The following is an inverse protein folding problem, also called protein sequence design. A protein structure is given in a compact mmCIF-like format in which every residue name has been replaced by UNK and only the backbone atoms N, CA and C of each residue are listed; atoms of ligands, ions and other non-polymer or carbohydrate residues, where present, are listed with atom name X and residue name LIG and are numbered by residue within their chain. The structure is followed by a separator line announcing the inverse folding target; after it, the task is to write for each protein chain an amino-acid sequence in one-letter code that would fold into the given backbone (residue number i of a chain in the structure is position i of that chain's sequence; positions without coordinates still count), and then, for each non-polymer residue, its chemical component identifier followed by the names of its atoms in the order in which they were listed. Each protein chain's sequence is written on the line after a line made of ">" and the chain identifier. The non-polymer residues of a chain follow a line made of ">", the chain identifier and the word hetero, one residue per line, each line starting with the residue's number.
data_IF_075824857312
#
_entry.id   IF_075824857312
#
_cell.length_a   1.000
_cell.length_b   1.000
_cell.length_c   1.000
_cell.angle_alpha   90.00
_cell.angle_beta   90.00
_cell.angle_gamma   90.00
#
_symmetry.space_group_name_H-M   'P 1'
#
loop_
_entity.id
_entity.type
_entity.pdbx_description
1 polymer ?
#
# COMPACT_ATOMS: atom_id res chain seq x y z
N UNK A 1 8.47 10.43 21.24
CA UNK A 1 7.83 9.46 19.45
C UNK A 1 9.23 9.98 18.94
N UNK A 2 9.55 8.84 18.54
CA UNK A 2 11.05 8.97 17.49
C UNK A 2 10.24 8.69 15.72
N UNK A 3 10.92 10.50 15.18
CA UNK A 3 10.01 10.41 14.39
C UNK A 3 10.29 9.47 13.04
N UNK A 4 9.39 9.29 12.13
CA UNK A 4 8.75 7.58 11.49
C UNK A 4 8.82 8.79 10.22
N UNK A 5 8.58 9.99 9.98
CA UNK A 5 8.47 11.19 8.68
C UNK A 5 9.56 11.51 8.27
N UNK A 6 9.99 11.81 7.16
CA UNK A 6 10.69 12.71 6.79
C UNK A 6 9.56 13.65 5.40
N UNK A 7 10.58 15.10 5.21
CA UNK A 7 9.94 15.49 3.66
C UNK A 7 10.16 14.32 2.59
N UNK A 8 9.67 14.89 1.40
CA UNK A 8 9.83 13.92 0.02
C UNK A 8 10.75 14.13 -0.33
N UNK A 9 11.72 15.79 -0.29
CA UNK A 9 12.39 16.37 -0.46
C UNK A 9 14.12 16.18 0.69
N UNK A 10 13.38 15.05 1.01
CA UNK A 10 14.83 15.15 2.13
C UNK A 10 15.51 14.16 1.67
N UNK A 11 17.43 14.31 1.61
CA UNK A 11 18.23 13.81 1.25
C UNK A 11 19.33 13.01 1.75
N UNK A 12 18.92 12.77 3.44
CA UNK A 12 19.81 12.29 4.14
C UNK A 12 19.35 10.49 4.01
N UNK A 13 19.77 10.37 2.81
CA UNK A 13 19.88 8.78 2.23
C UNK A 13 20.16 7.74 3.78
N UNK A 14 20.36 7.93 4.20
CA UNK A 14 21.03 7.11 5.82
C UNK A 14 19.69 6.86 6.60
N UNK A 15 19.47 8.39 6.77
CA UNK A 15 18.21 8.59 7.88
C UNK A 15 16.93 8.01 7.11
N UNK A 16 16.75 8.14 5.81
CA UNK A 16 15.70 7.32 5.30
C UNK A 16 15.92 5.75 5.35
N UNK A 17 16.58 4.98 4.65
CA UNK A 17 17.45 3.97 5.00
C UNK A 17 17.52 3.54 6.32
N UNK A 18 17.63 4.25 7.28
CA UNK A 18 17.42 3.57 8.76
C UNK A 18 15.83 3.67 9.28
N UNK A 19 15.73 4.95 9.42
CA UNK A 19 13.82 4.67 9.41
C UNK A 19 13.05 3.62 9.02
N UNK A 20 13.55 3.54 7.59
CA UNK A 20 12.47 2.11 6.96
C UNK A 20 13.46 0.63 7.31
N UNK A 21 14.48 0.81 7.68
CA UNK A 21 15.01 -0.55 8.18
C UNK A 21 14.39 -0.73 9.39
N UNK A 22 14.56 0.42 10.36
CA UNK A 22 14.50 0.00 11.93
C UNK A 22 12.57 -0.17 11.58
N UNK A 23 11.66 0.85 11.13
CA UNK A 23 10.51 0.45 11.32
C UNK A 23 9.51 -0.78 10.44
N UNK A 24 10.32 -0.83 8.59
CA UNK A 24 9.36 -1.78 7.84
C UNK A 24 8.82 -0.56 7.53
N UNK A 25 8.26 0.53 7.32
CA UNK A 25 8.10 1.64 6.94
C UNK A 25 8.54 3.58 6.85
N UNK A 26 8.31 4.05 6.01
CA UNK A 26 8.45 5.21 6.51
C UNK A 26 7.89 6.06 5.61
N UNK A 27 7.27 7.20 6.70
CA UNK A 27 5.71 7.95 5.55
C UNK A 27 6.84 9.23 5.12
N UNK A 28 6.46 9.31 3.93
CA UNK A 28 6.96 10.89 3.14
C UNK A 28 6.11 11.77 3.12
N UNK A 29 6.19 12.67 3.54
CA UNK A 29 5.25 14.38 3.93
C UNK A 29 5.31 14.95 2.31
N UNK A 30 4.34 15.25 2.04
CA UNK A 30 3.91 16.26 0.77
C UNK A 30 4.69 15.52 -0.87
N UNK A 31 5.06 13.82 -0.66
CA UNK A 31 4.91 13.30 -1.78
C UNK A 31 4.32 12.94 -3.10
N UNK A 32 3.23 13.61 -3.21
CA UNK A 32 2.38 13.91 -4.09
C UNK A 32 2.30 15.14 -4.59
N UNK A 33 2.35 15.89 -5.57
CA UNK A 33 2.34 17.27 -5.69
C UNK A 33 0.44 17.55 -5.93
N UNK A 34 0.54 18.96 -5.40
CA UNK A 34 -1.21 19.53 -4.74
C UNK A 34 -1.53 19.18 -6.56
N UNK A 35 -1.41 18.93 -7.66
CA UNK A 35 -1.82 19.26 -9.05
C UNK A 35 -2.24 17.72 -9.66
N UNK A 36 -1.55 16.68 -9.15
CA UNK A 36 -1.63 15.10 -8.90
C UNK A 36 -2.66 14.45 -8.13
N UNK A 37 -2.37 15.04 -7.03
CA UNK A 37 -3.59 14.93 -6.04
C UNK A 37 -4.74 15.44 -6.54
N UNK A 38 -5.24 16.55 -6.93
CA UNK A 38 -6.47 17.34 -7.34
C UNK A 38 -6.79 16.56 -8.65
N UNK A 39 -6.13 16.06 -9.70
CA UNK A 39 -6.21 15.20 -10.65
C UNK A 39 -6.96 13.99 -10.57
N UNK A 40 -6.24 13.10 -9.70
CA UNK A 40 -6.95 11.96 -8.70
C UNK A 40 -7.87 12.04 -8.34
N UNK A 41 -7.87 12.93 -7.57
CA UNK A 41 -9.56 13.23 -6.43
C UNK A 41 -10.85 13.99 -7.86
N UNK A 42 -10.54 14.62 -9.04
CA UNK A 42 -11.26 14.77 -9.66
C UNK A 42 -11.90 13.82 -11.01
N UNK A 43 -11.19 12.41 -10.60
CA UNK A 43 -10.99 11.55 -11.95
C UNK A 43 -12.27 10.44 -10.59
N UNK A 44 -12.20 10.50 -9.01
CA UNK A 44 -12.76 9.98 -8.42
C UNK A 44 -14.17 10.15 -8.32
N UNK A 45 -14.15 11.89 -8.59
CA UNK A 45 -15.80 12.57 -8.40
C UNK A 45 -16.51 12.48 -9.61
N UNK A 46 -15.70 12.24 -11.27
CA UNK A 46 -16.00 11.88 -11.66
C UNK A 46 -16.95 10.27 -12.29
N UNK A 47 -16.27 9.65 -11.58
CA UNK A 47 -16.84 7.98 -11.59
C UNK A 47 -17.30 7.59 -9.79
N UNK A 48 -17.94 7.95 -9.52
CA UNK A 48 -18.54 7.94 -7.89
C UNK A 48 -19.50 7.18 -8.18
N UNK A 49 -20.21 7.23 -9.35
CA UNK A 49 -21.52 6.16 -9.47
C UNK A 49 -21.19 4.52 -9.26
N UNK A 50 -19.62 4.54 -9.36
CA UNK A 50 -19.37 3.03 -9.10
C UNK A 50 -18.69 2.82 -7.89
N UNK A 51 -18.32 3.54 -6.72
CA UNK A 51 -18.16 3.88 -5.47
C UNK A 51 -19.72 3.45 -4.62
N UNK A 52 -20.90 4.43 -5.33
CA UNK A 52 -22.06 4.27 -4.56
C UNK A 52 -23.14 3.19 -4.82
N UNK A 53 -22.75 2.18 -6.31
CA UNK A 53 -23.67 1.13 -6.72
C UNK A 53 -23.41 0.53 -7.55
N UNK A 54 -22.37 0.82 -8.42
CA UNK A 54 -22.07 0.36 -10.00
C UNK A 54 -20.72 -0.38 -10.04
N UNK A 55 -20.49 -1.10 -8.90
CA UNK A 55 -18.96 -2.15 -8.28
C UNK A 55 -19.73 -3.73 -8.47
N UNK A 56 -18.41 -4.41 -8.72
CA UNK A 56 -19.17 -5.65 -8.73
C UNK A 56 -18.90 -6.45 -7.32
N UNK A 57 -19.90 -7.03 -6.91
CA UNK A 57 -20.02 -7.73 -5.83
C UNK A 57 -19.18 -8.66 -5.76
N UNK A 58 -19.05 -9.34 -4.45
CA UNK A 58 -17.97 -11.03 -3.92
C UNK A 58 -18.56 -11.99 -4.50
N UNK A 59 -19.97 -12.43 -4.85
CA UNK A 59 -21.01 -13.27 -5.55
C UNK A 59 -21.23 -12.78 -7.00
N UNK A 60 -20.95 -11.74 -7.34
CA UNK A 60 -21.43 -11.50 -8.77
C UNK A 60 -20.08 -11.73 -9.82
N UNK A 61 -20.65 -12.43 -10.92
CA UNK A 61 -19.59 -12.97 -11.86
C UNK A 61 -19.63 -11.88 -13.12
N UNK A 62 -20.96 -10.95 -13.51
CA UNK A 62 -20.43 -9.76 -14.13
C UNK A 62 -19.76 -8.66 -13.12
N UNK A 63 -18.88 -8.42 -13.49
CA UNK A 63 -18.19 -7.39 -13.01
C UNK A 63 -18.38 -5.62 -13.73
N UNK A 64 -18.26 -4.76 -12.67
CA UNK A 64 -18.11 -3.29 -13.44
C UNK A 64 -17.25 -3.05 -13.88
N UNK A 65 -17.12 -2.16 -15.24
CA UNK A 65 -15.52 -1.95 -15.51
C UNK A 65 -15.38 -0.66 -15.89
N UNK A 66 -14.72 0.31 -16.12
CA UNK A 66 -13.79 1.59 -16.74
C UNK A 66 -13.31 1.10 -17.46
N UNK A 67 -13.19 1.12 -18.90
CA UNK A 67 -12.30 0.67 -19.60
C UNK A 67 -11.71 -0.87 -19.09
N UNK A 68 -10.18 -0.83 -18.83
CA UNK A 68 -9.68 -1.58 -18.29
C UNK A 68 -9.62 -1.65 -16.99
N UNK A 69 -10.01 -0.57 -16.13
CA UNK A 69 -9.84 -0.84 -14.63
C UNK A 69 -11.68 -1.42 -14.28
N UNK A 70 -11.46 -2.34 -13.26
CA UNK A 70 -12.23 -3.51 -12.73
C UNK A 70 -12.17 -2.53 -11.58
N UNK A 71 -13.84 -2.94 -11.48
CA UNK A 71 -14.41 -2.42 -9.84
C UNK A 71 -14.89 -3.44 -9.08
N UNK A 72 -14.43 -3.41 -8.02
CA UNK A 72 -14.93 -4.41 -6.71
C UNK A 72 -15.02 -4.41 -5.42
N UNK A 73 -15.44 -5.56 -4.96
CA UNK A 73 -15.10 -5.33 -3.32
C UNK A 73 -14.25 -7.44 -2.88
N UNK A 74 -13.26 -7.11 -2.17
CA UNK A 74 -13.08 -8.26 -1.99
C UNK A 74 -13.60 -8.79 -0.80
N UNK A 75 -14.48 -8.00 0.26
CA UNK A 75 -14.80 -8.62 1.45
C UNK A 75 -16.06 -8.02 1.56
N UNK A 76 -16.87 -7.08 1.11
CA UNK A 76 -17.78 -6.12 1.27
C UNK A 76 -17.18 -4.83 2.31
N UNK A 77 -16.91 -4.96 3.45
CA UNK A 77 -16.19 -3.91 4.40
C UNK A 77 -14.55 -3.01 3.61
N UNK A 78 -14.34 -3.57 3.26
CA UNK A 78 -12.94 -3.14 2.09
C UNK A 78 -13.62 -2.32 1.17
N UNK A 79 -14.95 -1.50 1.19
CA UNK A 79 -15.09 -0.87 -0.08
C UNK A 79 -15.01 -1.08 -1.18
N UNK A 80 -14.36 -0.10 -2.20
CA UNK A 80 -15.04 -0.06 -4.01
C UNK A 80 -13.34 0.12 -4.00
N UNK A 81 -12.89 -1.17 -4.69
CA UNK A 81 -11.67 -0.76 -5.39
C UNK A 81 -11.48 -0.85 -6.39
N UNK A 82 -10.95 -0.01 -7.49
CA UNK A 82 -10.54 0.41 -8.66
C UNK A 82 -9.41 -0.44 -9.04
N UNK A 83 -9.07 -1.78 -9.09
CA UNK A 83 -8.16 -2.57 -10.35
C UNK A 83 -7.53 -2.02 -10.99
N UNK A 84 -6.25 -2.31 -11.15
CA UNK A 84 -5.35 -1.68 -12.52
C UNK A 84 -5.75 -0.46 -13.04
N UNK A 85 -5.70 0.74 -11.44
CA UNK A 85 -5.98 2.16 -11.57
C UNK A 85 -4.88 3.11 -12.59
N UNK A 86 -3.75 2.41 -12.79
CA UNK A 86 -2.75 2.86 -14.13
C UNK A 86 -3.48 2.92 -14.82
N UNK A 87 -4.52 2.09 -15.43
CA UNK A 87 -5.30 2.43 -17.13
C UNK A 87 -6.22 3.54 -16.96
N UNK A 88 -6.73 3.99 -15.55
CA UNK A 88 -7.89 4.68 -15.02
C UNK A 88 -7.45 6.28 -15.66
N UNK A 89 -6.03 6.57 -16.15
CA UNK A 89 -5.88 7.66 -16.71
C UNK A 89 -4.01 8.03 -16.12
N UNK A 90 -3.59 9.53 -17.34
CA UNK A 90 -2.53 9.93 -17.13
C UNK A 90 -1.89 9.93 -15.90
N UNK A 91 -2.77 10.17 -14.73
CA UNK A 91 -2.51 10.83 -13.55
C UNK A 91 -1.60 9.06 -12.98
N UNK A 92 -2.06 8.56 -13.20
CA UNK A 92 -2.12 7.06 -12.98
C UNK A 92 -0.79 6.65 -12.51
N UNK A 93 -0.55 6.70 -14.21
CA UNK A 93 0.84 6.42 -14.94
C UNK A 93 1.54 7.07 -14.23
N UNK A 94 1.49 8.61 -13.96
CA UNK A 94 2.50 9.05 -13.19
C UNK A 94 3.40 8.01 -12.31
N UNK A 95 2.50 7.68 -11.43
CA UNK A 95 2.66 7.16 -10.13
C UNK A 95 3.51 5.97 -10.36
N UNK A 96 3.78 5.51 -11.39
CA UNK A 96 4.46 4.38 -11.09
C UNK A 96 6.00 4.22 -11.32
N UNK A 97 6.95 5.78 -11.64
CA UNK A 97 7.94 6.17 -11.37
C UNK A 97 8.27 7.11 -10.71
N UNK A 98 7.50 8.01 -10.26
CA UNK A 98 7.00 9.10 -9.19
C UNK A 98 8.29 9.63 -8.40
N UNK A 99 8.94 10.30 -8.59
CA UNK A 99 10.08 11.37 -8.22
C UNK A 99 10.66 10.70 -6.56
N UNK A 100 9.24 11.05 -5.85
CA UNK A 100 9.72 10.98 -4.18
C UNK A 100 9.52 9.24 -3.63
N UNK A 101 9.51 8.44 -5.01
CA UNK A 101 9.43 7.06 -3.93
C UNK A 101 10.45 6.21 -4.72
N UNK A 102 10.29 6.48 -6.27
CA UNK A 102 11.39 5.42 -7.35
C UNK A 102 12.59 5.10 -6.93
N UNK A 103 13.14 6.18 -6.65
CA UNK A 103 15.04 5.81 -6.24
C UNK A 103 15.03 4.50 -5.06
N UNK A 104 13.80 4.67 -3.90
CA UNK A 104 13.68 4.18 -2.67
C UNK A 104 13.60 2.97 -2.79
N UNK A 105 12.75 2.80 -3.75
CA UNK A 105 12.06 1.28 -4.35
C UNK A 105 13.05 0.43 -5.15
N UNK A 106 13.75 0.98 -6.32
CA UNK A 106 14.43 0.57 -6.37
C UNK A 106 15.86 -0.12 -6.29
N UNK A 107 16.39 0.93 -4.73
CA UNK A 107 17.56 0.75 -3.94
C UNK A 107 17.20 -0.63 -3.13
N UNK A 108 15.94 -0.98 -2.50
CA UNK A 108 15.76 -1.83 -1.40
C UNK A 108 14.75 -2.77 -1.82
N UNK A 109 14.48 -2.83 -3.49
CA UNK A 109 14.06 -4.21 -4.16
C UNK A 109 15.41 -4.74 -4.93
N UNK A 110 16.54 -3.78 -4.61
CA UNK A 110 17.95 -4.39 -4.76
C UNK A 110 17.62 -4.73 -6.69
N UNK A 111 17.30 -3.12 -7.08
CA UNK A 111 16.98 -3.59 -9.00
C UNK A 111 17.65 -4.29 -9.93
N UNK A 112 19.23 -4.16 -9.49
CA UNK A 112 19.84 -4.55 -10.25
C UNK A 112 20.43 -6.22 -10.27
N UNK A 113 19.88 -6.70 -9.29
CA UNK A 113 19.59 -8.19 -8.90
C UNK A 113 18.53 -9.19 -9.40
N UNK A 114 17.20 -8.31 -8.82
CA UNK A 114 16.04 -8.90 -8.68
C UNK A 114 15.20 -8.19 -9.69
N UNK A 115 15.23 -7.07 -10.83
CA UNK A 115 14.64 -6.59 -11.27
C UNK A 115 13.35 -5.38 -10.50
N UNK A 116 12.49 -5.02 -10.93
CA UNK A 116 11.72 -4.33 -10.39
C UNK A 116 10.23 -4.51 -11.43
N UNK A 117 8.60 -4.81 -10.80
CA UNK A 117 7.63 -4.97 -11.30
C UNK A 117 6.69 -4.51 -10.63
N UNK A 118 5.35 -4.19 -11.08
CA UNK A 118 4.42 -4.05 -10.35
C UNK A 118 3.63 -5.23 -10.90
N UNK A 119 3.44 -5.72 -9.18
CA UNK A 119 2.77 -6.64 -8.51
C UNK A 119 0.91 -6.46 -8.57
N UNK A 120 0.71 -5.51 -7.93
CA UNK A 120 -0.74 -4.83 -8.01
C UNK A 120 -0.65 -3.27 -8.06
N UNK A 121 -2.30 -2.75 -8.35
CA UNK A 121 -1.99 -1.23 -8.42
C UNK A 121 -3.73 -1.24 -8.27
N UNK A 122 -3.67 -0.34 -7.40
CA UNK A 122 -5.32 -0.18 -7.29
C UNK A 122 -5.75 1.51 -6.59
N UNK A 123 -7.08 1.51 -6.56
CA UNK A 123 -7.32 2.69 -5.66
C UNK A 123 -8.94 2.06 -5.22
N UNK A 124 -7.98 2.28 -3.88
CA UNK A 124 -10.03 1.80 -2.49
C UNK A 124 -10.13 3.22 -2.35
N UNK A 125 -11.34 3.53 -2.13
CA UNK A 125 -12.36 4.05 -1.73
C UNK A 125 -13.12 3.74 -0.18
N UNK A 126 -13.29 3.46 0.76
CA UNK A 126 -13.82 3.26 1.74
C UNK A 126 -14.81 4.25 2.28
N UNK A 127 -15.89 3.28 2.86
CA UNK A 127 -16.60 4.42 3.72
C UNK A 127 -16.96 4.18 5.30
N UNK A 128 -17.84 4.77 6.27
CA UNK A 128 -17.64 4.80 7.58
C UNK A 128 -17.59 3.40 7.70
N UNK A 129 -16.84 2.98 8.75
CA UNK A 129 -16.84 1.62 9.42
C UNK A 129 -16.17 0.49 8.02
N UNK A 130 -15.62 0.82 7.01
CA UNK A 130 -14.88 0.52 6.25
C UNK A 130 -13.46 0.11 6.46
N UNK A 131 -12.69 -1.45 6.15
CA UNK A 131 -11.66 -2.20 6.85
C UNK A 131 -11.03 -2.97 6.07
N UNK A 132 -9.45 -2.88 5.65
CA UNK A 132 -8.91 -4.25 5.62
C UNK A 132 -8.04 -4.96 6.52
N UNK A 133 -8.62 -6.37 6.88
CA UNK A 133 -8.11 -6.93 8.41
C UNK A 133 -6.36 -7.11 8.30
N UNK A 134 -6.01 -6.89 9.32
CA UNK A 134 -4.47 -6.78 9.49
C UNK A 134 -3.84 -7.86 8.63
N UNK A 135 -2.79 -8.18 8.26
CA UNK A 135 -1.80 -8.63 7.14
C UNK A 135 -0.60 -8.66 7.47
N UNK A 136 -0.14 -10.06 6.98
CA UNK A 136 1.85 -9.53 6.73
C UNK A 136 2.83 -9.99 7.97
N UNK A 137 3.95 -9.45 7.88
CA UNK A 137 4.88 -9.21 9.46
C UNK A 137 5.81 -10.56 8.56
N UNK A 138 6.80 -10.34 9.60
CA UNK A 138 8.31 -11.00 9.15
C UNK A 138 7.90 -12.68 9.68
N UNK A 139 6.75 -13.09 10.17
CA UNK A 139 6.72 -14.37 10.60
C UNK A 139 6.00 -15.49 9.13
N UNK A 140 5.86 -14.68 8.43
CA UNK A 140 5.36 -15.42 6.65
C UNK A 140 6.06 -15.68 6.24
N UNK A 141 6.90 -16.74 6.03
CA UNK A 141 7.18 -17.51 5.12
C UNK A 141 7.39 -17.82 3.71
N UNK A 142 7.40 -16.20 2.72
CA UNK A 142 7.45 -16.05 1.50
C UNK A 142 8.22 -15.02 1.47
N UNK A 143 8.68 -15.66 0.08
CA UNK A 143 10.02 -14.72 -0.54
C UNK A 143 9.71 -13.23 -0.99
N UNK A 144 8.43 -13.00 -0.90
CA UNK A 144 8.21 -11.49 -1.35
C UNK A 144 7.90 -10.48 0.40
N UNK A 145 8.41 -11.09 1.52
CA UNK A 145 8.20 -11.02 2.49
C UNK A 145 9.51 -10.65 3.44
N UNK A 146 10.87 -10.82 2.64
CA UNK A 146 12.20 -10.43 2.32
C UNK A 146 12.56 -9.31 2.82
N UNK A 147 13.24 -8.59 3.23
CA UNK A 147 13.89 -7.48 3.63
C UNK A 147 15.15 -7.45 3.74
N UNK A 148 16.00 -7.95 4.03
CA UNK A 148 17.48 -8.27 4.36
C UNK A 148 18.13 -9.18 3.83
N UNK A 149 19.27 -9.53 3.19
CA UNK A 149 19.44 -10.46 2.93
C UNK A 149 20.47 -10.67 4.34
N UNK A 150 20.86 -12.28 4.97
CA UNK A 150 21.26 -12.93 6.02
C UNK A 150 22.70 -13.10 6.25
N UNK A 151 23.31 -13.27 4.99
CA UNK A 151 24.49 -13.08 5.15
C UNK A 151 25.36 -12.11 4.61
N UNK A 152 25.01 -11.05 4.04
CA UNK A 152 25.10 -10.02 3.24
C UNK A 152 24.51 -8.53 4.02
N UNK A 153 23.69 -8.24 4.48
CA UNK A 153 23.10 -7.32 4.88
C UNK A 153 22.32 -6.22 3.80
N UNK A 154 22.82 -6.85 2.78
CA UNK A 154 22.09 -6.55 1.51
C UNK A 154 20.30 -5.90 1.54
N UNK A 155 20.09 -5.00 0.81
CA UNK A 155 18.32 -5.02 0.64
C UNK A 155 18.54 -5.77 -0.21
N UNK A 156 17.00 -7.07 0.10
CA UNK A 156 16.09 -7.71 -0.41
C UNK A 156 15.01 -7.77 0.37
N UNK A 157 14.25 -6.49 -0.09
CA UNK A 157 12.96 -6.61 0.21
C UNK A 157 11.92 -6.75 -0.97
N UNK A 158 11.33 -7.75 -0.67
CA UNK A 158 10.66 -8.99 -1.83
C UNK A 158 9.57 -8.02 -2.02
N UNK A 159 8.78 -7.59 -1.77
CA UNK A 159 7.81 -6.09 -1.98
C UNK A 159 7.58 -4.84 -1.46
N UNK A 160 7.20 -4.20 -2.03
CA UNK A 160 7.30 -2.64 -1.32
C UNK A 160 5.90 -2.34 -1.74
N UNK A 161 5.23 -1.87 -0.26
CA UNK A 161 3.84 -1.14 -0.82
C UNK A 161 4.06 0.50 -0.84
N UNK A 162 3.55 1.45 -2.08
CA UNK A 162 3.35 2.65 -2.00
C UNK A 162 2.01 2.99 -1.74
N UNK A 163 1.43 3.69 -0.68
CA UNK A 163 0.05 4.08 -0.28
C UNK A 163 0.33 5.48 -0.08
N UNK A 164 -0.52 5.75 -1.25
CA UNK A 164 -0.97 7.43 -1.23
C UNK A 164 -2.27 7.60 -0.24
N UNK A 165 -2.50 8.57 0.56
CA UNK A 165 -3.27 9.11 1.13
C UNK A 165 -3.81 10.33 0.21
N UNK A 166 -5.09 10.19 -0.63
CA UNK A 166 -6.15 11.23 -1.68
C UNK A 166 -6.57 12.38 -0.73
N UNK A 167 -6.81 12.09 0.29
CA UNK A 167 -7.73 13.21 1.31
C UNK A 167 -6.72 12.99 2.98
N UNK A 168 -6.53 14.33 3.15
CA UNK A 168 -5.90 14.44 4.82
C UNK A 168 -6.94 13.37 5.55
N UNK A 169 -6.14 12.68 6.93
CA UNK A 169 -6.29 11.68 7.39
C UNK A 169 -6.53 12.10 9.03
N UNK A 170 -7.60 12.32 9.66
CA UNK A 170 -8.01 12.77 11.23
C UNK A 170 -8.38 11.35 11.61
N UNK A 171 -8.56 12.12 13.17
CA UNK A 171 -8.74 11.23 14.18
C UNK A 171 -9.98 10.89 14.02
N UNK A 172 -10.44 8.98 14.49
CA UNK A 172 -11.78 8.53 13.79
C UNK A 172 -11.94 8.17 12.24
N UNK A 173 -11.14 8.74 11.31
CA UNK A 173 -11.02 8.37 9.90
C UNK A 173 -10.67 6.83 9.08
N UNK A 174 -9.97 5.88 10.00
CA UNK A 174 -9.47 4.70 10.11
C UNK A 174 -8.40 4.64 8.69
N UNK A 175 -7.08 5.91 9.83
CA UNK A 175 -5.80 5.67 9.19
C UNK A 175 -5.27 4.07 8.99
N UNK A 176 -4.69 3.88 7.82
CA UNK A 176 -3.65 2.83 7.66
C UNK A 176 -2.80 2.57 9.34
N UNK A 177 -3.14 1.35 9.98
CA UNK A 177 -2.22 0.74 10.82
C UNK A 177 -1.16 0.12 10.45
N UNK A 178 0.15 0.42 11.19
CA UNK A 178 1.26 -0.30 11.00
C UNK A 178 1.94 -0.24 12.79
N UNK A 179 2.36 -1.71 12.60
CA UNK A 179 3.27 -2.33 13.83
C UNK A 179 4.41 -2.18 13.36
N UNK A 180 5.17 -1.04 13.95
CA UNK A 180 7.05 -0.85 13.58
C UNK A 180 7.86 -1.99 14.00
N UNK A 181 8.08 -2.52 13.34
CA UNK A 181 9.30 -3.06 13.29
C UNK A 181 8.73 -4.91 13.05
N UNK A 182 7.37 -5.06 12.69
CA UNK A 182 6.99 -6.28 12.87
C UNK A 182 7.58 -7.03 11.46
N UNK A 183 7.99 -6.51 10.45
CA UNK A 183 9.29 -7.33 9.58
C UNK A 183 9.94 -7.83 10.16
N UNK A 184 10.73 -8.26 10.99
CA UNK A 184 11.63 -8.64 11.81
C UNK A 184 11.07 -9.63 12.44
N UNK A 185 9.89 -10.20 13.28
CA UNK A 185 9.28 -10.83 13.88
C UNK A 185 9.43 -12.08 13.66
N UNK A 186 10.12 -13.58 13.71
CA UNK A 186 10.17 -14.59 13.30
C UNK A 186 9.00 -15.27 13.64
N UNK A 187 8.22 -14.80 14.56
CA UNK A 187 6.76 -15.61 15.30
C UNK A 187 5.54 -14.58 15.25
N UNK A 188 5.13 -15.69 14.86
CA UNK A 188 3.37 -15.11 14.19
C UNK A 188 2.58 -14.23 15.21
N UNK A 189 1.75 -13.45 15.59
CA UNK A 189 1.07 -12.75 16.49
C UNK A 189 0.50 -14.25 17.25
N UNK A 190 -0.29 -14.16 18.60
CA UNK A 190 -0.46 -15.31 19.26
C UNK A 190 -1.78 -15.19 18.54
N UNK A 191 -2.72 -13.77 18.38
CA UNK A 191 -3.67 -14.24 17.79
C UNK A 191 -4.07 -14.71 16.41
N UNK A 192 -3.07 -14.67 15.59
CA UNK A 192 -3.15 -15.47 14.18
C UNK A 192 -2.44 -17.04 14.43
N UNK A 193 -2.11 -17.17 15.47
CA UNK A 193 -1.91 -18.61 15.89
C UNK A 193 -2.74 -19.94 15.92
N UNK A 194 -2.41 -21.12 15.14
CA UNK A 194 -3.24 -21.79 14.49
C UNK A 194 -3.83 -21.81 12.83
N UNK A 195 -3.55 -20.78 12.45
CA UNK A 195 -4.43 -20.57 11.10
C UNK A 195 -3.74 -19.71 10.40
N UNK A 196 -3.67 -20.84 9.28
CA UNK A 196 -2.81 -19.77 8.21
C UNK A 196 -3.48 -18.99 6.93
N UNK A 197 -4.12 -18.00 7.75
CA UNK A 197 -4.68 -16.53 7.55
C UNK A 197 -3.35 -15.30 6.45
N UNK A 198 -3.81 -15.44 5.98
CA UNK A 198 -3.07 -14.40 5.55
C UNK A 198 -3.23 -12.58 6.15
N UNK A 199 -4.32 -12.58 6.11
CA UNK A 199 -5.16 -11.49 6.84
C UNK A 199 -6.40 -12.22 7.86
N UNK A 200 -6.83 -10.83 9.12
CA UNK A 200 -7.64 -11.56 10.14
C UNK A 200 -7.93 -10.23 10.37
N UNK A 201 -9.58 -10.48 10.10
CA UNK A 201 -10.09 -9.07 10.51
C UNK A 201 -10.76 -9.08 11.70
N UNK A 202 -10.76 -10.29 12.99
CA UNK A 202 -10.97 -10.22 14.27
C UNK A 202 -9.66 -8.60 14.68
N UNK A 203 -8.63 -8.57 13.92
CA UNK A 203 -7.36 -7.63 14.33
C UNK A 203 -7.75 -6.57 14.03
N UNK A 204 -8.43 -6.56 12.79
CA UNK A 204 -8.98 -4.89 12.01
C UNK A 204 -9.39 -4.17 13.46
N UNK A 205 -8.71 -3.27 13.82
CA UNK A 205 -9.23 -2.09 15.02
C UNK A 205 -10.46 -1.93 15.49
#
# INVERSE_FOLDING_TARGET
>A
MVQDWVTADEKDEYLIDFLFDLNGYIVLKNAIAKEDLEEMNQWVDHHWDYVDGKRRDYDVDSGAWIGHVETHTYSGPDGCNFQNIIEGGGVFRRLINYPSWISHCRRWVNENTNGISIHENLLNIRGQGGYIGIHGGGAIPRCYMTFRQENTGEWMVGQVNVIGALTDVGSGDGATTLIPGSHKSAMKHPMLSGRQVYRSDDAAG
#
